data_IF_372920851946
#
_entry.id   IF_372920851946
#
_cell.length_a   1.000
_cell.length_b   1.000
_cell.length_c   1.000
_cell.angle_alpha   90.00
_cell.angle_beta   90.00
_cell.angle_gamma   90.00
#
_symmetry.space_group_name_H-M   'P 1'
#
loop_
_entity.id
_entity.type
_entity.pdbx_description
1 polymer ?
#
# COMPACT_ATOMS: atom_id res chain seq x y z
N UNK A 1 20.16 82.10 48.10
CA UNK A 1 19.54 80.91 48.11
C UNK A 1 19.04 80.62 46.71
N UNK A 2 18.11 81.10 45.90
CA UNK A 2 18.13 80.82 44.72
C UNK A 2 18.79 80.57 43.73
N UNK A 3 19.95 80.63 43.61
CA UNK A 3 20.90 80.15 43.14
C UNK A 3 21.48 79.17 43.28
N UNK A 4 21.51 78.79 44.57
CA UNK A 4 21.79 77.78 45.14
C UNK A 4 21.16 76.18 44.86
N UNK A 5 19.21 76.79 45.11
CA UNK A 5 18.45 75.58 44.31
C UNK A 5 18.48 75.44 42.79
N UNK A 6 18.57 76.39 42.04
CA UNK A 6 19.25 76.23 40.89
C UNK A 6 20.19 75.07 40.65
N UNK A 7 21.10 75.38 40.97
CA UNK A 7 22.51 74.31 40.29
C UNK A 7 22.17 72.78 41.08
N UNK A 8 21.49 72.79 42.23
CA UNK A 8 20.72 71.59 42.85
C UNK A 8 20.22 70.42 41.93
N UNK A 9 18.77 71.89 41.23
CA UNK A 9 18.01 70.93 40.27
C UNK A 9 18.76 70.76 39.31
N UNK A 10 19.72 71.38 38.41
CA UNK A 10 20.54 70.99 37.44
C UNK A 10 21.10 69.98 37.11
N UNK A 11 21.76 69.59 39.08
CA UNK A 11 22.58 68.95 39.22
C UNK A 11 21.42 67.13 39.23
N UNK A 12 19.98 67.04 39.77
CA UNK A 12 18.99 66.97 39.77
C UNK A 12 18.79 66.29 38.68
N UNK A 13 18.75 66.99 37.83
CA UNK A 13 18.52 66.77 36.22
C UNK A 13 19.12 65.68 35.29
N UNK A 14 20.75 66.09 35.66
CA UNK A 14 21.43 65.18 34.92
C UNK A 14 21.81 63.99 35.37
N UNK A 15 21.59 63.69 37.06
CA UNK A 15 21.41 62.39 37.40
C UNK A 15 20.29 61.57 36.84
N UNK A 16 19.19 62.25 36.61
CA UNK A 16 18.00 61.92 35.99
C UNK A 16 18.27 61.49 35.06
N UNK A 17 18.77 62.52 34.40
CA UNK A 17 18.95 61.84 32.48
C UNK A 17 20.10 60.83 32.32
N UNK A 18 21.25 60.38 33.14
CA UNK A 18 22.01 59.39 33.11
C UNK A 18 21.12 57.97 33.38
N UNK A 19 20.09 58.14 34.36
CA UNK A 19 20.00 57.42 35.17
C UNK A 19 18.70 56.12 34.06
N UNK A 20 17.77 57.59 33.16
CA UNK A 20 16.90 57.29 32.30
C UNK A 20 17.83 56.31 30.93
N UNK A 21 19.33 56.53 30.74
CA UNK A 21 19.60 56.37 29.64
C UNK A 21 20.61 54.97 29.72
N UNK A 22 20.74 54.81 31.09
CA UNK A 22 21.34 53.40 31.43
C UNK A 22 20.25 52.09 31.61
N UNK A 23 19.15 52.76 31.81
CA UNK A 23 17.30 52.34 32.24
C UNK A 23 17.17 51.45 30.95
N UNK A 24 17.69 52.58 29.61
CA UNK A 24 17.28 52.27 28.19
C UNK A 24 18.28 51.50 27.71
N UNK A 25 19.53 51.54 27.90
CA UNK A 25 20.72 50.82 27.36
C UNK A 25 20.26 49.28 28.31
N UNK A 26 19.79 49.06 29.46
CA UNK A 26 20.38 47.56 30.00
C UNK A 26 18.54 47.04 29.60
N UNK A 27 17.65 47.88 29.24
CA UNK A 27 16.06 47.23 28.56
C UNK A 27 16.92 46.78 27.11
N UNK A 28 17.24 47.57 26.59
CA UNK A 28 17.59 47.29 24.96
C UNK A 28 18.22 45.84 25.30
N UNK A 29 19.41 45.76 25.98
CA UNK A 29 20.22 45.00 25.53
C UNK A 29 19.49 43.10 26.38
N UNK A 30 18.93 43.49 27.53
CA UNK A 30 17.69 42.27 27.39
C UNK A 30 17.16 42.01 26.89
N UNK A 31 16.36 42.59 25.85
CA UNK A 31 15.31 42.53 25.07
C UNK A 31 16.15 42.29 23.92
N UNK A 32 17.05 42.58 23.19
CA UNK A 32 18.11 41.53 22.37
C UNK A 32 18.56 40.39 22.49
N UNK A 33 18.70 40.28 23.90
CA UNK A 33 19.16 38.59 24.28
C UNK A 33 18.28 37.98 24.18
N UNK A 34 16.93 38.33 24.94
CA UNK A 34 15.51 37.48 24.68
C UNK A 34 15.09 37.34 22.90
N UNK A 35 15.17 37.78 22.47
CA UNK A 35 15.12 37.89 20.78
C UNK A 35 15.79 37.07 20.36
N UNK A 36 17.19 37.03 20.55
CA UNK A 36 17.95 36.21 20.16
C UNK A 36 17.86 34.72 20.69
N UNK A 37 17.60 34.45 21.51
CA UNK A 37 17.27 33.61 22.13
C UNK A 37 15.69 32.71 21.71
N UNK A 38 15.12 33.67 21.53
CA UNK A 38 13.23 32.97 20.82
C UNK A 38 13.78 32.63 19.25
N UNK A 39 14.77 33.14 18.96
CA UNK A 39 15.15 33.24 17.26
C UNK A 39 15.64 31.56 17.06
N UNK A 40 16.77 31.31 18.01
CA UNK A 40 17.26 29.81 18.32
C UNK A 40 16.39 29.19 17.97
N UNK A 41 15.66 29.03 19.36
CA UNK A 41 14.93 28.24 20.15
C UNK A 41 13.54 27.44 19.03
N UNK A 42 13.12 28.65 17.94
CA UNK A 42 12.40 28.56 17.11
C UNK A 42 13.19 27.74 15.59
N UNK A 43 14.33 28.15 15.33
CA UNK A 43 15.23 27.34 14.21
C UNK A 43 15.43 25.67 14.45
N UNK A 44 15.48 25.74 16.04
CA UNK A 44 15.86 24.28 16.72
C UNK A 44 14.31 23.62 16.38
N UNK A 45 13.25 24.19 16.53
CA UNK A 45 11.68 23.61 16.70
C UNK A 45 11.33 23.44 15.56
N UNK A 46 12.27 24.63 14.15
CA UNK A 46 12.07 24.12 13.05
C UNK A 46 12.60 22.84 12.49
N UNK A 47 13.46 22.60 12.60
CA UNK A 47 14.40 21.55 12.72
C UNK A 47 14.33 20.11 12.95
N UNK A 48 13.46 20.59 13.77
CA UNK A 48 12.92 19.00 14.91
C UNK A 48 11.34 18.65 13.98
N UNK A 49 10.90 19.91 13.72
CA UNK A 49 9.19 19.71 13.03
C UNK A 49 9.78 19.17 11.71
N UNK A 50 10.65 19.50 10.43
CA UNK A 50 11.46 19.17 9.52
C UNK A 50 11.61 17.39 9.62
N UNK A 51 12.76 17.28 10.73
CA UNK A 51 12.52 15.76 11.09
C UNK A 51 12.08 15.17 11.06
N UNK A 52 10.66 15.25 11.99
CA UNK A 52 9.79 14.62 11.97
C UNK A 52 8.81 14.22 10.87
N UNK A 53 8.30 15.32 9.87
CA UNK A 53 7.85 15.36 8.78
C UNK A 53 8.42 14.04 7.99
N UNK A 54 9.87 14.20 7.80
CA UNK A 54 10.71 13.61 6.99
C UNK A 54 10.85 12.31 7.62
N UNK A 55 10.60 11.81 8.63
CA UNK A 55 10.17 10.42 9.38
C UNK A 55 8.76 10.02 8.87
N UNK A 56 7.57 10.96 8.88
CA UNK A 56 6.50 10.46 8.70
C UNK A 56 6.31 10.07 7.22
N UNK A 57 7.09 10.95 6.46
CA UNK A 57 7.27 10.80 5.10
C UNK A 57 8.00 9.48 4.25
N UNK A 58 8.99 8.91 5.29
CA UNK A 58 9.38 7.75 5.06
C UNK A 58 8.68 6.51 5.66
N UNK A 59 7.76 7.00 6.66
CA UNK A 59 6.72 5.52 6.58
C UNK A 59 6.29 5.30 5.24
N UNK A 60 6.48 4.21 4.69
CA UNK A 60 5.91 3.38 3.45
C UNK A 60 4.81 3.05 3.47
N UNK A 61 3.62 3.45 3.01
CA UNK A 61 2.14 3.17 3.18
C UNK A 61 1.83 1.74 3.53
N UNK A 62 1.31 1.84 4.86
CA UNK A 62 1.51 0.49 5.55
C UNK A 62 0.26 -0.36 4.68
N UNK A 63 -0.25 0.07 3.64
CA UNK A 63 -1.07 -0.52 2.73
C UNK A 63 -0.38 -0.53 1.42
N UNK A 64 -0.97 -1.72 1.32
CA UNK A 64 -0.10 -2.52 -0.15
C UNK A 64 -1.73 -2.12 -1.25
N UNK A 65 -1.46 -1.35 -1.83
CA UNK A 65 -1.96 -1.08 -2.72
C UNK A 65 -2.06 -2.23 -4.31
N UNK A 66 -3.45 -2.85 -4.60
CA UNK A 66 -3.47 -4.15 -5.02
C UNK A 66 -4.44 -3.81 -6.70
N UNK A 67 -4.88 -2.39 -6.41
CA UNK A 67 -5.72 -2.14 -7.83
C UNK A 67 -5.54 -0.73 -8.19
N UNK A 68 -5.51 -1.18 -9.80
CA UNK A 68 -5.23 0.46 -10.62
C UNK A 68 -6.27 1.56 -10.61
N UNK A 69 -7.72 1.17 -10.21
CA UNK A 69 -8.35 2.26 -9.88
C UNK A 69 -9.61 1.48 -8.59
N UNK A 70 -9.46 2.13 -7.72
CA UNK A 70 -10.22 1.47 -6.21
C UNK A 70 -11.62 1.04 -6.49
N UNK A 71 -12.64 2.23 -7.50
CA UNK A 71 -13.71 1.86 -7.86
C UNK A 71 -14.37 1.29 -9.02
N UNK A 72 -12.76 0.31 -9.54
CA UNK A 72 -13.47 -0.38 -10.75
C UNK A 72 -13.62 -1.88 -10.39
N UNK A 73 -12.15 -2.38 -9.00
CA UNK A 73 -11.88 -3.16 -8.57
C UNK A 73 -11.21 -4.02 -9.73
N UNK A 74 -10.02 -3.46 -10.56
CA UNK A 74 -8.82 -3.74 -11.42
C UNK A 74 -8.15 -3.82 -10.63
N UNK A 75 -7.72 -5.10 -10.20
CA UNK A 75 -6.42 -5.46 -10.15
C UNK A 75 -5.19 -5.20 -10.83
N UNK A 76 -4.27 -4.38 -9.88
CA UNK A 76 -2.92 -4.08 -11.19
C UNK A 76 -2.56 -5.35 -12.21
N UNK A 77 -1.07 -5.44 -13.33
CA UNK A 77 -1.05 -6.65 -13.79
C UNK A 77 0.08 -7.52 -12.77
N UNK A 78 0.81 -6.29 -11.46
CA UNK A 78 1.58 -7.60 -10.57
C UNK A 78 1.22 -7.81 -9.23
N UNK A 79 0.10 -7.86 -9.04
CA UNK A 79 -1.25 -8.43 -8.46
C UNK A 79 -1.44 -9.80 -9.26
N UNK A 80 -2.07 -9.70 -10.36
CA UNK A 80 -2.39 -10.69 -11.43
C UNK A 80 -1.22 -12.14 -11.59
N UNK A 81 -0.01 -11.13 -11.63
CA UNK A 81 1.22 -12.18 -12.10
C UNK A 81 1.48 -12.98 -10.59
N UNK A 82 1.38 -12.21 -9.48
CA UNK A 82 1.54 -12.67 -7.76
C UNK A 82 0.66 -14.02 -7.72
N UNK A 83 -1.09 -13.79 -8.21
CA UNK A 83 -2.21 -14.79 -8.02
C UNK A 83 -1.39 -15.95 -9.30
N UNK A 84 -1.01 -15.58 -10.44
CA UNK A 84 -0.93 -16.91 -11.19
C UNK A 84 0.61 -17.42 -10.76
N UNK A 85 1.47 -17.04 -9.70
CA UNK A 85 2.85 -17.37 -9.66
C UNK A 85 2.25 -18.62 -8.34
N UNK A 86 1.37 -18.06 -7.18
CA UNK A 86 1.02 -18.61 -6.20
C UNK A 86 0.20 -20.35 -7.40
N UNK A 87 -0.44 -19.99 -7.58
CA UNK A 87 -0.78 -21.12 -8.12
C UNK A 87 -0.33 -21.88 -9.06
N UNK A 88 0.57 -21.68 -9.44
CA UNK A 88 1.71 -22.30 -10.36
C UNK A 88 2.77 -22.94 -9.36
N UNK A 89 2.97 -22.86 -8.07
CA UNK A 89 3.74 -22.99 -6.96
C UNK A 89 2.54 -24.35 -6.42
N UNK A 90 1.33 -24.77 -6.62
CA UNK A 90 0.35 -25.50 -6.13
C UNK A 90 -0.60 -24.94 -5.37
N UNK A 91 -0.70 -24.12 -5.29
CA UNK A 91 -1.05 -22.47 -3.66
C UNK A 91 -2.72 -23.22 -4.22
N UNK A 92 -3.70 -24.07 -3.35
CA UNK A 92 -4.76 -23.96 -3.92
C UNK A 92 -5.64 -22.38 -3.96
N UNK A 93 -6.59 -22.56 -4.71
CA UNK A 93 -7.50 -21.40 -5.07
C UNK A 93 -8.23 -20.37 -3.78
N UNK A 94 -8.76 -21.61 -2.61
CA UNK A 94 -9.01 -20.90 -1.12
C UNK A 94 -8.18 -20.88 -0.31
N UNK A 95 -6.64 -20.61 -0.63
CA UNK A 95 -5.12 -20.74 0.18
C UNK A 95 -4.83 -19.37 -0.13
N UNK A 96 -4.49 -19.21 -1.53
CA UNK A 96 -4.10 -17.95 -1.87
C UNK A 96 -3.88 -16.79 -1.55
N UNK A 97 -5.15 -16.17 -1.51
CA UNK A 97 -5.64 -14.38 -0.28
C UNK A 97 -4.75 -14.88 1.17
N UNK A 98 -4.91 -16.32 1.61
CA UNK A 98 -4.31 -16.43 3.11
C UNK A 98 -3.11 -16.13 3.11
N UNK A 99 -2.23 -17.06 2.27
CA UNK A 99 -0.73 -16.62 1.94
C UNK A 99 -0.40 -15.22 1.41
N UNK A 100 -1.25 -14.54 0.50
CA UNK A 100 -0.41 -13.04 0.33
C UNK A 100 -0.72 -12.56 1.86
N UNK A 101 -1.91 -12.72 2.47
CA UNK A 101 -2.00 -12.21 4.10
C UNK A 101 -0.70 -12.15 4.63
N UNK A 102 -0.48 -13.27 4.84
CA UNK A 102 0.78 -14.12 6.27
C UNK A 102 1.79 -13.76 5.11
N UNK A 103 1.78 -13.28 4.55
CA UNK A 103 3.24 -12.71 3.80
C UNK A 103 3.03 -11.06 3.82
N UNK A 104 2.43 -10.38 3.72
CA UNK A 104 2.37 -8.64 4.42
C UNK A 104 2.12 -8.89 5.66
N UNK A 105 1.99 -9.34 6.32
CA UNK A 105 1.50 -9.66 7.85
C UNK A 105 3.22 -9.66 8.34
N UNK A 106 4.02 -10.26 7.99
CA UNK A 106 5.38 -10.70 8.10
C UNK A 106 6.45 -9.30 7.95
N UNK A 107 5.63 -8.57 6.58
CA UNK A 107 6.35 -7.70 6.28
C UNK A 107 5.77 -6.49 6.86
N UNK A 108 5.04 -6.64 7.96
CA UNK A 108 3.98 -5.22 8.51
C UNK A 108 3.28 -4.32 8.00
N UNK A 109 3.00 -4.99 6.84
CA UNK A 109 1.98 -4.42 5.53
C UNK A 109 0.55 -5.07 5.65
N UNK A 110 -0.43 -4.54 4.78
CA UNK A 110 -1.76 -4.48 5.25
C UNK A 110 -2.33 -4.36 3.59
N UNK A 111 -3.52 -5.39 3.22
CA UNK A 111 -3.79 -4.51 1.84
C UNK A 111 -5.14 -4.50 2.29
N UNK A 112 -5.35 -3.02 1.13
CA UNK A 112 -6.35 -2.39 0.98
C UNK A 112 -7.69 -3.62 0.35
N UNK A 113 -7.11 -4.46 -0.74
CA UNK A 113 -8.58 -5.03 -0.58
C UNK A 113 -7.63 -5.99 -1.74
N UNK A 114 -8.16 -7.76 -1.06
CA UNK A 114 -7.90 -8.39 -1.56
C UNK A 114 -8.66 -9.13 -2.40
N UNK A 115 -8.09 -10.26 -3.52
CA UNK A 115 -8.87 -10.93 -4.82
C UNK A 115 -9.72 -11.40 -4.35
N UNK A 116 -11.23 -11.86 -3.83
CA UNK A 116 -12.07 -12.92 -4.08
C UNK A 116 -11.81 -14.02 -4.78
N UNK A 117 -12.08 -15.17 -4.08
CA UNK A 117 -11.62 -16.66 -4.89
C UNK A 117 -12.25 -16.52 -6.08
N UNK A 118 -13.31 -16.49 -6.42
CA UNK A 118 -13.85 -15.97 -7.64
C UNK A 118 -13.04 -15.26 -8.77
N UNK A 119 -12.47 -13.97 -8.71
CA UNK A 119 -11.14 -13.56 -9.13
C UNK A 119 -10.27 -14.36 -9.42
N UNK A 120 -9.47 -14.95 -8.13
CA UNK A 120 -8.30 -15.46 -8.51
C UNK A 120 -9.08 -16.55 -9.60
N UNK A 121 -9.87 -17.82 -9.40
CA UNK A 121 -10.19 -18.64 -10.36
C UNK A 121 -9.98 -18.00 -11.78
N UNK A 122 -10.74 -16.47 -11.89
CA UNK A 122 -11.02 -15.80 -13.40
C UNK A 122 -8.98 -15.34 -13.71
N UNK A 123 -8.31 -15.46 -13.09
CA UNK A 123 -6.84 -15.30 -13.35
C UNK A 123 -6.62 -16.38 -13.77
N UNK A 124 -6.69 -17.78 -13.04
CA UNK A 124 -6.42 -19.06 -13.11
C UNK A 124 -6.93 -19.33 -14.95
N UNK A 125 -7.88 -19.11 -14.93
CA UNK A 125 -8.59 -19.35 -16.59
C UNK A 125 -8.21 -18.76 -17.43
N UNK A 126 -7.41 -17.33 -16.94
CA UNK A 126 -6.86 -16.61 -18.18
C UNK A 126 -5.37 -17.02 -18.38
N UNK A 127 -4.91 -17.67 -17.37
CA UNK A 127 -3.58 -18.16 -17.36
C UNK A 127 -3.54 -19.20 -18.65
N UNK A 128 -4.31 -20.16 -18.22
CA UNK A 128 -4.62 -21.50 -19.09
C UNK A 128 -5.41 -21.08 -20.63
N UNK A 129 -6.25 -20.03 -20.67
CA UNK A 129 -6.12 -19.35 -21.84
C UNK A 129 -5.05 -18.77 -22.68
N UNK A 130 -4.46 -18.38 -22.09
CA UNK A 130 -3.22 -18.03 -22.75
C UNK A 130 -2.30 -19.18 -23.07
N UNK A 131 -2.13 -19.80 -22.24
CA UNK A 131 -1.26 -20.80 -23.00
C UNK A 131 -1.59 -21.71 -24.01
N UNK A 132 -3.37 -21.58 -24.23
CA UNK A 132 -3.72 -22.74 -24.68
C UNK A 132 -3.55 -21.81 -26.37
N UNK A 133 -3.50 -20.16 -26.66
CA UNK A 133 -3.71 -19.35 -27.86
C UNK A 133 -2.21 -19.59 -27.91
N UNK A 134 -0.80 -19.63 -26.53
CA UNK A 134 0.19 -19.80 -27.62
C UNK A 134 0.95 -20.97 -27.79
N UNK A 135 0.55 -21.87 -27.54
CA UNK A 135 0.68 -23.33 -28.14
C UNK A 135 0.17 -23.59 -29.22
N UNK A 136 -1.16 -23.03 -30.10
CA UNK A 136 -1.36 -22.68 -30.96
C UNK A 136 -2.03 -24.34 -31.34
N UNK A 137 -2.48 -25.30 -30.57
CA UNK A 137 -3.95 -25.94 -31.29
C UNK A 137 -5.22 -25.70 -31.54
N UNK A 138 -5.73 -25.17 -32.63
CA UNK A 138 -7.51 -25.21 -32.19
C UNK A 138 -8.08 -26.31 -31.33
N UNK A 139 -8.76 -25.55 -30.34
CA UNK A 139 -9.53 -26.32 -29.13
C UNK A 139 -10.30 -27.24 -30.42
N UNK A 140 -9.82 -28.42 -30.52
CA UNK A 140 -10.88 -28.95 -30.70
C UNK A 140 -12.26 -28.98 -30.13
N UNK A 141 -13.59 -27.93 -30.69
CA UNK A 141 -14.45 -28.47 -29.95
C UNK A 141 -15.14 -29.42 -30.27
N UNK A 142 -14.84 -30.68 -28.52
CA UNK A 142 -15.11 -31.40 -28.86
C UNK A 142 -16.40 -32.38 -29.35
N UNK A 143 -15.58 -32.84 -30.77
CA UNK A 143 -15.73 -33.55 -32.01
C UNK A 143 -15.69 -35.15 -31.26
N UNK A 144 -16.82 -35.55 -30.58
CA UNK A 144 -16.68 -37.68 -30.68
C UNK A 144 -16.10 -37.70 -31.58
N UNK A 145 -14.61 -38.17 -31.65
CA UNK A 145 -13.36 -38.98 -32.23
C UNK A 145 -13.75 -40.14 -31.31
N UNK A 146 -14.74 -41.40 -31.74
CA UNK A 146 -15.04 -42.93 -31.50
C UNK A 146 -13.32 -43.25 -32.48
N UNK A 147 -12.25 -43.58 -31.45
CA UNK A 147 -11.21 -44.26 -31.64
C UNK A 147 -11.89 -45.88 -32.08
N UNK A 148 -11.96 -46.04 -33.40
CA UNK A 148 -12.54 -47.55 -33.19
C UNK A 148 -11.04 -48.21 -33.46
N UNK A 149 -10.53 -48.96 -32.17
CA UNK A 149 -9.17 -49.68 -32.32
C UNK A 149 -10.54 -50.96 -33.11
N UNK A 150 -9.93 -51.46 -33.83
CA UNK A 150 -10.13 -53.20 -34.50
C UNK A 150 -9.30 -54.21 -33.59
N UNK A 151 -9.69 -54.57 -32.57
CA UNK A 151 -8.97 -55.19 -31.75
C UNK A 151 -10.45 -56.08 -31.05
N UNK A 152 -10.62 -57.27 -32.28
CA UNK A 152 -11.37 -58.47 -31.76
C UNK A 152 -10.52 -59.48 -30.64
N UNK A 153 -10.97 -58.86 -29.45
CA UNK A 153 -10.24 -60.33 -28.55
C UNK A 153 -10.50 -61.74 -29.08
N UNK A 154 -9.42 -62.68 -29.01
CA UNK A 154 -9.31 -63.96 -28.34
C UNK A 154 -9.34 -64.37 -27.11
N UNK A 155 -10.25 -64.49 -26.21
CA UNK A 155 -11.07 -64.81 -24.91
C UNK A 155 -10.43 -64.02 -23.66
N UNK A 156 -11.20 -63.36 -23.14
CA UNK A 156 -11.08 -62.93 -21.89
C UNK A 156 -11.89 -61.36 -22.17
N UNK A 157 -13.11 -61.12 -20.69
CA UNK A 157 -14.42 -60.43 -21.09
C UNK A 157 -14.07 -59.23 -21.32
N UNK A 158 -14.75 -58.16 -22.19
CA UNK A 158 -14.10 -56.80 -22.58
C UNK A 158 -15.92 -56.30 -21.52
N UNK A 159 -15.62 -55.63 -20.66
CA UNK A 159 -16.11 -54.65 -19.77
C UNK A 159 -16.19 -53.58 -20.87
N UNK A 160 -18.27 -53.49 -20.97
CA UNK A 160 -18.53 -52.59 -21.66
C UNK A 160 -18.61 -51.46 -20.92
N UNK A 161 -17.82 -50.39 -21.14
CA UNK A 161 -18.33 -48.81 -21.00
C UNK A 161 -19.11 -48.62 -21.63
N UNK A 162 -20.67 -48.60 -20.65
CA UNK A 162 -21.69 -47.60 -21.23
C UNK A 162 -21.56 -46.33 -20.73
N UNK A 163 -21.52 -45.31 -21.90
CA UNK A 163 -21.96 -43.56 -21.71
C UNK A 163 -23.12 -43.93 -21.38
N UNK A 164 -23.58 -43.29 -20.73
CA UNK A 164 -24.84 -42.90 -20.40
C UNK A 164 -24.98 -41.58 -20.70
N UNK A 165 -25.99 -41.09 -21.98
CA UNK A 165 -25.96 -40.23 -22.58
C UNK A 165 -27.52 -39.84 -22.07
N UNK A 166 -27.22 -38.43 -21.57
CA UNK A 166 -28.64 -37.26 -21.06
C UNK A 166 -29.79 -37.69 -21.91
N UNK A 167 -29.92 -38.02 -23.35
CA UNK A 167 -31.17 -38.46 -24.05
C UNK A 167 -32.18 -40.01 -24.21
N UNK A 168 -31.43 -40.88 -22.90
CA UNK A 168 -32.22 -42.07 -22.41
C UNK A 168 -33.16 -41.50 -21.19
N UNK A 169 -33.03 -40.64 -20.61
CA UNK A 169 -34.01 -40.04 -19.83
C UNK A 169 -35.62 -39.47 -20.03
N UNK A 170 -35.89 -39.49 -21.50
CA UNK A 170 -36.93 -38.70 -22.19
C UNK A 170 -37.80 -39.79 -22.58
N UNK A 171 -37.70 -41.13 -22.54
CA UNK A 171 -38.62 -41.85 -23.01
C UNK A 171 -38.86 -43.24 -21.70
N UNK A 172 -39.45 -42.99 -20.55
CA UNK A 172 -39.34 -43.99 -19.16
C UNK A 172 -41.54 -43.40 -19.17
N UNK A 173 -42.05 -44.20 -19.90
CA UNK A 173 -43.18 -44.89 -19.44
C UNK A 173 -43.56 -45.73 -20.37
#
# INVERSE_FOLDING_TARGET
MLQQNATKLENENTELKEKIEETRTNKSETVDIDVSNLLTENQNLKECLEYAENMLLQEEPSNIVLTTNPEKTVYSTQTSLCVMNLLSEGVGVHHVTNVMTHVADMCGKTFSQLPSVSTINRIGDQRVSLSYKHISEELSTQKDTKLQSDETRKHGEVYKVYSIRDEDERNGY
#
